data_IF_609864673293
#
_entry.id   IF_609864673293
#
_cell.length_a   1.000
_cell.length_b   1.000
_cell.length_c   1.000
_cell.angle_alpha   90.00
_cell.angle_beta   90.00
_cell.angle_gamma   90.00
#
_symmetry.space_group_name_H-M   'P 1'
#
loop_
_entity.id
_entity.type
_entity.pdbx_description
1 polymer ?
#
# COMPACT_ATOMS: atom_id res chain seq x y z
N UNK A 1 7.85 -20.69 -24.21
CA UNK A 1 7.09 -19.27 -24.76
C UNK A 1 5.37 -19.27 -23.99
N UNK A 2 4.58 -20.06 -23.88
CA UNK A 2 3.69 -19.92 -23.38
C UNK A 2 3.62 -19.64 -22.04
N UNK A 3 4.24 -19.92 -21.11
CA UNK A 3 4.50 -20.34 -19.71
C UNK A 3 5.05 -18.40 -19.13
N UNK A 4 5.94 -18.38 -20.35
CA UNK A 4 6.47 -16.96 -20.19
C UNK A 4 5.08 -15.46 -20.46
N UNK A 5 4.06 -15.84 -21.39
CA UNK A 5 3.13 -15.21 -21.74
C UNK A 5 1.98 -15.62 -20.59
N UNK A 6 1.87 -16.60 -19.41
CA UNK A 6 0.95 -16.65 -18.63
C UNK A 6 1.64 -16.31 -17.21
N UNK A 7 2.90 -15.92 -17.22
CA UNK A 7 3.50 -15.42 -15.82
C UNK A 7 3.28 -13.62 -16.05
N UNK A 8 3.88 -12.98 -17.43
CA UNK A 8 3.50 -11.71 -17.90
C UNK A 8 2.36 -11.56 -17.71
N UNK A 9 1.19 -12.30 -17.66
CA UNK A 9 -0.32 -11.99 -17.81
C UNK A 9 -1.00 -11.94 -16.01
N UNK A 10 -0.15 -13.25 -15.71
CA UNK A 10 -0.79 -13.42 -14.03
C UNK A 10 0.31 -12.49 -13.28
N UNK A 11 1.31 -11.42 -13.57
CA UNK A 11 2.07 -9.97 -13.43
C UNK A 11 1.05 -8.93 -13.55
N UNK A 12 1.07 -9.13 -14.40
CA UNK A 12 -0.18 -7.91 -15.27
C UNK A 12 -1.29 -8.06 -14.37
N UNK A 13 -2.16 -9.03 -13.88
CA UNK A 13 -3.07 -9.14 -12.79
C UNK A 13 -2.66 -8.96 -11.96
N UNK A 14 -1.54 -9.12 -11.43
CA UNK A 14 -1.27 -8.60 -9.85
C UNK A 14 -0.55 -7.07 -9.95
N UNK A 15 -0.27 -6.60 -10.90
CA UNK A 15 0.68 -5.05 -10.87
C UNK A 15 -0.70 -4.36 -10.19
N UNK A 16 -1.87 -4.10 -11.20
CA UNK A 16 -2.58 -3.18 -10.12
C UNK A 16 -3.03 -3.03 -9.28
N UNK A 17 -3.15 -4.85 -8.26
CA UNK A 17 -2.59 -4.41 -6.71
C UNK A 17 -1.65 -3.95 -6.14
N UNK A 18 -0.65 -4.13 -6.88
CA UNK A 18 0.97 -4.00 -6.40
C UNK A 18 0.89 -2.42 -6.39
N UNK A 19 0.50 -1.97 -7.51
CA UNK A 19 0.11 -0.20 -7.68
C UNK A 19 -0.58 0.49 -6.79
N UNK A 20 -1.77 -0.49 -6.55
CA UNK A 20 -2.77 0.01 -5.28
C UNK A 20 -2.23 -0.22 -3.84
N UNK A 21 -1.62 -1.12 -3.15
CA UNK A 21 -0.69 -1.56 -2.22
C UNK A 21 -0.16 -0.24 -1.91
N UNK A 22 1.45 0.25 -3.08
CA UNK A 22 2.27 1.31 -2.68
C UNK A 22 1.91 2.30 -2.97
N UNK A 23 0.53 2.45 -3.96
CA UNK A 23 -0.29 3.94 -3.63
C UNK A 23 -0.86 3.76 -2.12
N UNK A 24 -1.32 3.08 -1.46
CA UNK A 24 -1.91 3.24 -0.25
C UNK A 24 -0.39 3.02 0.52
N UNK A 25 0.46 2.40 0.55
CA UNK A 25 1.98 3.08 1.55
C UNK A 25 2.04 4.15 1.49
N UNK A 26 2.22 4.98 0.30
CA UNK A 26 2.49 6.79 -0.04
C UNK A 26 2.07 7.56 0.65
N UNK A 27 0.43 7.14 0.47
CA UNK A 27 -0.28 8.15 1.03
C UNK A 27 -0.13 8.10 2.78
N UNK A 28 -0.05 6.58 3.37
CA UNK A 28 0.41 7.23 4.79
C UNK A 28 1.75 7.56 4.95
N UNK A 29 2.66 7.30 4.22
CA UNK A 29 4.33 7.80 4.72
C UNK A 29 4.17 9.19 4.22
N UNK A 30 3.11 9.97 3.69
CA UNK A 30 2.72 11.78 3.22
C UNK A 30 1.76 11.63 4.33
N UNK A 31 1.42 11.23 4.87
CA UNK A 31 0.60 11.74 5.81
C UNK A 31 0.61 12.79 6.71
N UNK A 32 1.77 13.28 7.37
CA UNK A 32 2.78 13.95 7.79
C UNK A 32 3.25 14.74 6.45
N UNK A 33 3.81 16.36 6.52
CA UNK A 33 3.57 16.73 5.08
C UNK A 33 5.40 16.86 5.02
N UNK A 34 6.22 15.87 5.80
CA UNK A 34 7.37 15.46 5.02
C UNK A 34 7.39 13.84 5.37
N UNK A 35 8.05 13.75 4.42
CA UNK A 35 8.47 12.22 4.43
C UNK A 35 9.71 11.69 5.26
N UNK A 36 10.05 11.38 6.44
CA UNK A 36 11.10 11.04 7.03
C UNK A 36 11.71 10.08 6.72
N UNK A 37 13.33 10.21 7.07
CA UNK A 37 14.27 9.13 6.95
C UNK A 37 13.37 7.89 7.56
N UNK A 38 13.12 7.86 8.91
CA UNK A 38 12.44 6.64 9.62
C UNK A 38 11.24 5.95 8.57
N UNK A 39 10.52 6.53 7.88
CA UNK A 39 9.43 6.02 7.01
C UNK A 39 9.95 4.90 5.78
N UNK A 40 10.88 5.91 5.42
CA UNK A 40 11.67 5.17 4.26
C UNK A 40 12.27 3.81 4.75
N UNK A 41 13.06 4.17 6.00
CA UNK A 41 13.27 2.30 6.12
C UNK A 41 12.44 1.56 6.68
N UNK A 42 11.40 1.92 7.19
CA UNK A 42 9.84 0.82 7.56
C UNK A 42 9.58 0.20 6.27
N UNK A 43 9.47 1.19 4.99
CA UNK A 43 9.31 0.83 3.73
C UNK A 43 10.40 -0.49 3.28
N UNK A 44 11.25 -0.56 3.35
CA UNK A 44 12.63 -1.44 3.60
C UNK A 44 11.82 -2.86 4.14
N UNK A 45 11.54 -2.57 5.19
CA UNK A 45 11.19 -3.92 6.25
C UNK A 45 9.79 -4.41 5.69
N UNK A 46 8.98 -3.46 5.05
CA UNK A 46 8.49 -4.03 4.20
C UNK A 46 7.93 -4.64 3.06
N UNK A 47 8.89 -4.05 2.02
CA UNK A 47 9.42 -4.52 1.06
C UNK A 47 10.08 -6.28 1.11
N UNK A 48 10.59 -6.38 2.39
CA UNK A 48 11.08 -7.60 2.44
C UNK A 48 9.93 -8.70 2.91
N UNK A 49 9.05 -8.05 3.26
CA UNK A 49 8.09 -8.84 4.14
C UNK A 49 7.02 -9.39 2.88
N UNK A 50 7.37 -8.40 1.44
CA UNK A 50 6.11 -8.25 0.52
C UNK A 50 7.03 -9.90 -0.53
N UNK A 51 8.00 -9.35 -0.23
CA UNK A 51 9.09 -9.88 -1.03
C UNK A 51 8.71 -11.55 -0.50
N UNK A 52 9.13 -11.70 0.87
CA UNK A 52 8.72 -13.21 1.59
C UNK A 52 7.19 -13.72 0.97
N UNK A 53 6.16 -13.13 0.90
CA UNK A 53 5.24 -13.49 0.53
C UNK A 53 5.15 -13.88 -1.18
N UNK A 54 6.34 -13.36 -1.92
CA UNK A 54 6.55 -14.30 -3.40
C UNK A 54 5.62 -13.72 -3.90
N UNK A 55 4.81 -12.63 -3.82
CA UNK A 55 3.52 -12.52 -4.67
C UNK A 55 4.28 -11.07 -5.96
N UNK A 56 5.27 -10.67 -5.66
CA UNK A 56 5.90 -9.04 -6.19
C UNK A 56 7.26 -9.18 -6.96
N UNK A 57 8.23 -8.39 -6.96
CA UNK A 57 9.24 -7.69 -7.78
C UNK A 57 9.36 -6.88 -7.09
N UNK A 58 10.27 -7.06 -5.86
CA UNK A 58 10.66 -5.69 -4.47
C UNK A 58 10.95 -4.52 -4.97
N UNK A 59 11.70 -4.65 -6.60
CA UNK A 59 12.11 -3.53 -7.15
C UNK A 59 11.25 -3.17 -7.86
N UNK A 60 10.33 -3.33 -8.78
CA UNK A 60 8.85 -2.67 -9.09
C UNK A 60 8.48 -2.43 -7.86
N UNK A 61 8.12 -2.75 -6.59
CA UNK A 61 7.55 -2.34 -5.55
C UNK A 61 8.02 -1.32 -5.22
N UNK A 62 9.23 -1.40 -5.07
CA UNK A 62 10.10 0.00 -4.70
C UNK A 62 10.06 1.44 -5.51
N UNK A 63 10.55 0.76 -7.04
CA UNK A 63 9.76 2.18 -8.16
C UNK A 63 8.44 2.41 -8.21
N UNK A 64 7.20 1.71 -7.97
CA UNK A 64 6.15 2.43 -8.02
C UNK A 64 6.01 3.32 -6.60
N UNK A 65 6.18 2.94 -5.33
CA UNK A 65 6.39 3.36 -4.52
C UNK A 65 7.51 4.93 -4.54
N UNK A 66 7.97 5.49 -4.99
CA UNK A 66 8.82 6.45 -5.17
C UNK A 66 8.35 7.05 -6.18
N UNK A 67 7.76 6.68 -7.44
CA UNK A 67 7.17 7.40 -8.39
C UNK A 67 5.53 8.38 -7.92
N UNK A 68 5.17 7.22 -6.33
CA UNK A 68 3.44 8.41 -5.76
C UNK A 68 4.45 9.41 -5.49
N UNK A 69 5.48 8.54 -4.01
CA UNK A 69 5.75 10.02 -3.39
C UNK A 69 6.65 11.08 -3.66
N UNK A 70 7.22 11.22 -5.34
CA UNK A 70 7.16 11.66 -6.00
C UNK A 70 6.24 12.56 -6.82
N UNK A 71 5.21 12.11 -7.38
CA UNK A 71 3.83 12.61 -7.96
C UNK A 71 3.12 13.59 -6.80
N UNK A 72 3.26 12.92 -5.61
CA UNK A 72 2.49 13.63 -3.97
C UNK A 72 3.36 14.26 -3.66
N UNK A 73 4.62 14.76 -3.34
CA UNK A 73 5.57 16.24 -3.62
C UNK A 73 5.39 16.88 -4.52
N UNK A 74 4.81 16.66 -6.16
CA UNK A 74 5.03 17.67 -7.09
C UNK A 74 3.31 18.41 -6.78
N UNK A 75 2.55 18.06 -6.89
CA UNK A 75 1.46 18.45 -6.28
C UNK A 75 0.61 17.19 -5.74
N UNK A 76 0.57 17.39 -4.42
CA UNK A 76 -0.26 16.77 -3.52
C UNK A 76 -1.58 16.71 -3.55
N UNK A 77 -2.46 17.68 -4.24
CA UNK A 77 -3.93 17.42 -4.52
C UNK A 77 -4.35 16.13 -5.77
N UNK A 78 -3.58 16.46 -6.58
CA UNK A 78 -3.28 15.94 -7.62
C UNK A 78 -2.72 14.37 -7.78
N UNK A 79 -1.51 13.99 -6.74
CA UNK A 79 -1.06 12.87 -6.38
C UNK A 79 -1.95 12.03 -5.40
N UNK A 80 -2.68 12.37 -4.47
CA UNK A 80 -3.55 12.03 -3.96
C UNK A 80 -4.65 10.90 -4.78
N UNK A 81 -4.98 12.27 -5.60
CA UNK A 81 -6.37 11.56 -6.11
C UNK A 81 -5.52 10.76 -7.37
N UNK A 82 -4.69 10.31 -7.79
CA UNK A 82 -4.31 9.15 -8.80
C UNK A 82 -3.74 8.42 -7.65
N UNK A 83 -3.43 8.44 -6.37
CA UNK A 83 -2.96 7.47 -5.60
C UNK A 83 -4.35 6.61 -5.11
N UNK A 84 -5.76 7.35 -4.72
CA UNK A 84 -6.58 6.49 -4.80
C UNK A 84 -7.02 5.81 -6.06
N UNK A 85 -7.40 6.69 -7.15
CA UNK A 85 -7.62 6.28 -8.10
C UNK A 85 -6.99 4.14 -8.51
N UNK A 86 -5.85 4.87 -8.25
CA UNK A 86 -4.47 3.39 -8.33
C UNK A 86 -5.14 1.92 -7.02
N UNK A 87 -6.02 3.12 -6.17
CA UNK A 87 -6.41 1.78 -5.26
C UNK A 87 -7.57 1.17 -5.32
N UNK A 88 -8.88 2.41 -5.72
CA UNK A 88 -10.17 1.65 -6.12
C UNK A 88 -9.70 0.59 -7.58
N UNK A 89 -8.83 0.76 -8.65
CA UNK A 89 -8.36 0.03 -9.41
C UNK A 89 -7.98 -1.05 -9.59
N UNK A 90 -7.56 -1.15 -7.98
CA UNK A 90 -6.13 -2.02 -7.70
C UNK A 90 -6.84 -3.10 -6.98
N UNK A 91 -7.54 -3.01 -6.15
CA UNK A 91 -8.04 -3.71 -5.50
C UNK A 91 -9.82 -3.84 -5.64
N UNK A 92 -10.27 -4.74 -6.83
CA UNK A 92 -11.27 -4.83 -7.01
C UNK A 92 -11.56 -6.68 -6.80
N UNK A 93 -10.99 -7.24 -6.53
CA UNK A 93 -11.02 -8.62 -5.99
C UNK A 93 -11.76 -9.07 -4.95
N UNK A 94 -12.50 -9.92 -4.76
CA UNK A 94 -12.88 -10.44 -3.78
C UNK A 94 -11.48 -10.66 -2.41
N UNK A 95 -11.99 -10.38 -1.53
CA UNK A 95 -10.96 -9.93 -0.14
C UNK A 95 -9.48 -9.22 -0.67
N UNK A 96 -9.17 -8.50 -1.83
CA UNK A 96 -8.08 -7.50 -2.16
C UNK A 96 -8.16 -6.74 -1.42
N UNK A 97 -9.58 -5.95 -1.12
CA UNK A 97 -9.50 -4.52 -0.47
C UNK A 97 -9.18 -4.93 1.20
N UNK A 98 -9.40 -6.03 1.58
CA UNK A 98 -9.01 -5.92 3.00
C UNK A 98 -7.57 -6.44 3.36
N UNK A 99 -6.93 -7.25 2.36
CA UNK A 99 -5.39 -7.42 2.11
C UNK A 99 -4.70 -6.10 2.10
N UNK A 100 -5.51 -5.44 1.23
CA UNK A 100 -4.56 -3.81 0.89
C UNK A 100 -4.44 -3.35 2.65
N UNK A 101 -5.69 -3.41 2.85
CA UNK A 101 -5.90 -2.50 4.75
C UNK A 101 -4.96 -3.08 5.30
N UNK A 102 -4.96 -4.29 5.19
CA UNK A 102 -3.86 -5.31 6.57
C UNK A 102 -2.20 -5.00 6.07
N UNK A 103 -2.03 -5.02 4.62
CA UNK A 103 -0.60 -4.40 4.21
C UNK A 103 -0.54 -3.16 4.65
N UNK A 104 -1.28 -2.67 4.95
CA UNK A 104 -1.01 -0.49 5.22
C UNK A 104 -1.22 -0.51 6.69
N UNK A 105 -1.94 -1.25 7.02
CA UNK A 105 -1.59 -1.45 9.17
C UNK A 105 -0.36 -2.12 9.40
N UNK A 106 -0.18 -2.80 8.83
CA UNK A 106 1.37 -3.49 8.91
C UNK A 106 1.94 -2.58 8.99
N UNK A 107 2.31 -1.90 7.99
CA UNK A 107 3.70 -1.00 7.63
C UNK A 107 3.29 0.17 8.87
N UNK A 108 2.24 0.64 9.06
CA UNK A 108 2.45 1.78 10.09
C UNK A 108 2.59 1.41 11.35
N UNK A 109 2.76 0.01 11.56
CA UNK A 109 2.98 -1.01 12.77
C UNK A 109 4.56 -1.40 12.78
N UNK A 110 4.98 -1.17 11.87
CA UNK A 110 6.23 -1.47 11.38
C UNK A 110 7.75 -1.32 12.75
N UNK A 111 7.56 0.17 13.33
CA UNK A 111 8.06 0.65 14.56
C UNK A 111 7.55 0.72 15.72
N UNK A 112 6.18 0.10 15.93
CA UNK A 112 4.94 0.21 16.75
C UNK A 112 4.37 1.71 17.41
N UNK A 113 4.67 2.69 16.48
CA UNK A 113 3.84 3.85 16.71
C UNK A 113 2.87 4.18 15.70
N UNK A 114 1.62 3.52 16.16
CA UNK A 114 0.81 4.24 14.98
C UNK A 114 0.31 5.57 15.67
N UNK A 115 0.54 6.47 14.72
CA UNK A 115 0.20 8.58 14.61
C UNK A 115 -1.46 8.59 14.51
N UNK A 116 -2.22 9.38 14.89
CA UNK A 116 -3.05 9.92 14.74
C UNK A 116 -3.10 10.17 13.59
N UNK A 117 -2.13 10.45 12.55
CA UNK A 117 -2.54 11.36 11.05
C UNK A 117 -2.19 9.75 9.94
N UNK A 118 -1.49 9.01 10.25
CA UNK A 118 -1.63 7.60 9.73
C UNK A 118 -2.75 6.95 9.85
N UNK A 119 -3.85 7.17 11.11
CA UNK A 119 -4.76 6.04 11.54
C UNK A 119 -5.87 7.23 10.41
N UNK A 120 -5.94 8.50 10.40
CA UNK A 120 -6.85 9.00 9.62
C UNK A 120 -6.80 8.53 8.22
N UNK A 121 -5.52 8.64 7.15
CA UNK A 121 -5.30 8.13 6.06
C UNK A 121 -5.75 6.89 5.99
N UNK A 122 -5.55 6.06 6.97
CA UNK A 122 -6.19 4.50 6.99
C UNK A 122 -7.83 4.67 6.45
N UNK A 123 -8.15 5.27 7.00
CA UNK A 123 -9.77 5.41 7.44
C UNK A 123 -10.05 6.13 5.80
N UNK A 124 -9.53 6.90 5.50
CA UNK A 124 -9.48 7.57 4.11
C UNK A 124 -9.81 6.53 3.22
N UNK A 125 -8.54 5.48 3.02
CA UNK A 125 -7.92 4.23 2.50
C UNK A 125 -9.48 3.33 2.38
N UNK A 126 -9.63 3.31 4.19
CA UNK A 126 -10.92 2.14 3.47
C UNK A 126 -11.94 2.77 3.47
N UNK A 127 -12.42 3.80 3.95
CA UNK A 127 -13.66 4.77 2.80
C UNK A 127 -13.35 4.22 1.27
N UNK A 128 -12.66 4.89 0.91
CA UNK A 128 -12.38 4.55 -0.52
C UNK A 128 -12.66 3.21 -0.91
N UNK A 129 -12.43 1.75 -0.58
CA UNK A 129 -12.52 1.05 -0.77
C UNK A 129 -14.06 0.15 -0.12
N UNK A 130 -14.87 0.88 0.35
CA UNK A 130 -15.98 0.61 1.10
C UNK A 130 -16.18 -0.17 2.03
N UNK A 131 -14.75 -0.34 2.80
CA UNK A 131 -14.52 -0.90 3.92
C UNK A 131 -15.54 -0.32 5.66
N UNK A 132 -15.76 -0.85 5.97
CA UNK A 132 -16.09 -0.63 7.68
C UNK A 132 -14.43 -0.28 8.03
N UNK A 133 -14.44 0.79 8.69
CA UNK A 133 -13.09 1.06 10.01
C UNK A 133 -12.39 0.49 10.62
N UNK A 134 -13.52 -0.67 11.15
CA UNK A 134 -13.27 -1.89 11.88
C UNK A 134 -12.48 -2.57 10.72
N UNK A 135 -12.14 -3.10 9.63
CA UNK A 135 -10.97 -3.41 9.19
C UNK A 135 -9.97 -3.30 9.53
N UNK A 136 -9.73 -1.87 9.92
CA UNK A 136 -8.39 -1.27 10.73
C UNK A 136 -7.86 -2.36 12.29
N UNK A 137 -8.73 -1.82 12.89
CA UNK A 137 -8.96 -2.75 14.05
C UNK A 137 -8.48 -4.59 13.86
N UNK A 138 -9.55 -4.50 13.26
CA UNK A 138 -9.28 -6.56 12.62
C UNK A 138 -7.68 -7.07 11.85
N UNK A 139 -7.43 -6.12 11.18
CA UNK A 139 -6.36 -5.88 10.71
C UNK A 139 -5.17 -6.01 12.06
N UNK A 140 -5.03 -4.95 12.90
CA UNK A 140 -4.21 -4.99 13.94
C UNK A 140 -4.54 -6.39 14.69
N UNK A 141 -5.74 -6.59 14.46
CA UNK A 141 -5.72 -8.02 15.62
C UNK A 141 -4.97 -9.70 15.20
N UNK A 142 -5.01 -9.75 13.92
CA UNK A 142 -4.75 -10.62 13.14
C UNK A 142 -2.66 -10.41 12.88
N UNK A 143 -2.47 -9.29 13.25
CA UNK A 143 -0.56 -9.03 12.96
C UNK A 143 -0.05 -9.75 14.53
N UNK A 144 -1.08 -9.68 15.94
CA UNK A 144 -0.38 -10.61 17.06
C UNK A 144 -0.92 -11.20 17.39
N UNK A 145 -1.75 -12.20 16.70
CA UNK A 145 -1.80 -13.79 17.28
C UNK A 145 -1.44 -14.63 16.41
#
# INVERSE_FOLDING_TARGET
>A
MFERLKQELARHRQRPFLEAAMAGCALIASADDEVSFSERTRMDAVLESLAELRIFDPHEAVDLFNARIDALKADRETGQAEAFDAIRRGATADGAPELLVRICVAISLADGIFVANERAMLGLICASLNLAPEAIDEAQAVLFT
#
